data_IF_288874414619
#
_entry.id   IF_288874414619
#
_cell.length_a   1.000
_cell.length_b   1.000
_cell.length_c   1.000
_cell.angle_alpha   90.00
_cell.angle_beta   90.00
_cell.angle_gamma   90.00
#
_symmetry.space_group_name_H-M   'P 1'
#
loop_
_entity.id
_entity.type
_entity.pdbx_description
1 polymer ?
#
# COMPACT_ATOMS: atom_id res chain seq x y z
N UNK A 1 25.34 65.18 -3.02
CA UNK A 1 24.03 64.71 -1.41
C UNK A 1 24.05 63.32 -1.68
N UNK A 2 24.53 62.65 -0.43
CA UNK A 2 24.26 61.32 -0.38
C UNK A 2 23.13 61.14 0.23
N UNK A 3 22.41 60.21 -0.19
CA UNK A 3 21.33 59.58 0.96
C UNK A 3 21.33 58.00 0.57
N UNK A 4 21.67 57.32 1.45
CA UNK A 4 21.30 56.57 1.82
C UNK A 4 19.71 56.08 2.29
N UNK A 5 19.55 54.59 1.92
CA UNK A 5 18.42 53.76 2.65
C UNK A 5 18.38 52.81 1.75
N UNK A 6 17.71 51.47 2.79
CA UNK A 6 18.19 50.37 3.30
C UNK A 6 18.71 49.13 3.24
N UNK A 7 19.40 48.53 3.77
CA UNK A 7 19.73 47.17 3.79
C UNK A 7 18.20 46.53 4.30
N UNK A 8 17.66 45.66 3.04
CA UNK A 8 16.49 44.97 3.41
C UNK A 8 17.11 44.03 3.99
N UNK A 9 16.70 43.15 5.24
CA UNK A 9 17.28 41.62 6.27
C UNK A 9 16.86 40.68 5.94
N UNK A 10 17.81 40.17 6.03
CA UNK A 10 17.82 38.92 6.42
C UNK A 10 16.11 38.00 6.02
N UNK A 11 16.13 37.08 4.86
CA UNK A 11 15.10 36.36 5.07
C UNK A 11 14.56 35.22 6.54
N UNK A 12 13.55 34.92 7.29
CA UNK A 12 13.52 33.72 6.26
C UNK A 12 11.08 33.42 6.72
N UNK A 13 10.19 33.74 5.86
CA UNK A 13 8.80 32.94 5.59
C UNK A 13 8.71 32.77 4.46
N UNK A 14 8.29 32.00 3.59
CA UNK A 14 7.74 31.73 2.06
C UNK A 14 7.98 32.15 0.87
N UNK A 15 9.31 31.69 0.91
CA UNK A 15 9.79 31.01 -0.63
C UNK A 15 8.95 30.03 -0.53
N UNK A 16 7.98 29.89 -1.78
CA UNK A 16 8.12 28.83 -2.74
C UNK A 16 8.66 27.91 -3.24
N UNK A 17 8.48 26.87 -2.61
CA UNK A 17 9.92 25.37 -2.84
C UNK A 17 9.72 25.73 -4.28
N UNK A 18 11.68 25.30 -4.94
CA UNK A 18 11.82 25.73 -6.34
C UNK A 18 11.12 24.39 -6.55
N UNK A 19 10.69 24.46 -7.88
CA UNK A 19 9.64 23.92 -9.01
C UNK A 19 10.63 22.30 -9.33
N UNK A 20 11.80 22.28 -8.95
CA UNK A 20 12.84 20.74 -9.20
C UNK A 20 12.85 19.91 -7.78
N UNK A 21 11.92 20.63 -7.10
CA UNK A 21 11.86 19.58 -5.57
C UNK A 21 10.67 18.76 -6.09
N UNK A 22 9.71 18.60 -6.66
CA UNK A 22 8.64 17.84 -7.25
C UNK A 22 8.68 16.58 -7.38
N UNK A 23 8.48 15.64 -6.50
CA UNK A 23 8.93 14.26 -7.01
C UNK A 23 7.75 13.70 -8.06
N UNK A 24 8.26 13.67 -9.15
CA UNK A 24 7.50 13.46 -10.36
C UNK A 24 7.05 12.04 -9.93
N UNK A 25 5.38 12.27 -10.20
CA UNK A 25 4.96 10.74 -9.74
C UNK A 25 4.82 10.04 -8.42
N UNK A 26 3.12 10.19 -8.65
CA UNK A 26 3.03 9.15 -7.32
C UNK A 26 3.53 7.97 -7.31
N UNK A 27 4.83 8.34 -6.65
CA UNK A 27 5.65 7.18 -6.39
C UNK A 27 4.53 6.06 -4.78
N UNK A 28 3.59 5.63 -5.25
CA UNK A 28 3.19 5.08 -4.31
C UNK A 28 4.16 3.58 -3.76
N UNK A 29 4.75 4.21 -2.82
CA UNK A 29 5.18 3.35 -1.49
C UNK A 29 5.53 1.78 -1.66
N UNK A 30 6.69 1.15 -1.78
CA UNK A 30 7.32 0.36 -1.46
C UNK A 30 5.90 -0.75 -2.25
N UNK A 31 6.85 -1.68 -3.49
CA UNK A 31 6.10 -2.75 -3.90
C UNK A 31 6.06 -4.16 -2.29
N UNK A 32 5.26 -4.23 -1.95
CA UNK A 32 4.91 -5.12 -0.81
C UNK A 32 5.49 -6.22 -1.49
N UNK A 33 6.07 -7.33 -0.90
CA UNK A 33 6.12 -8.57 -1.05
C UNK A 33 5.12 -9.64 -1.30
N UNK A 34 3.75 -8.98 -1.39
CA UNK A 34 2.62 -9.93 -1.10
C UNK A 34 1.97 -8.94 -2.44
N UNK A 35 1.26 -9.92 -3.49
CA UNK A 35 0.44 -9.53 -4.78
C UNK A 35 -0.99 -9.79 -4.02
N UNK A 36 -1.54 -9.44 -4.09
CA UNK A 36 -3.44 -9.36 -4.17
C UNK A 36 -3.81 -10.54 -4.88
N UNK A 37 -4.43 -11.37 -5.10
CA UNK A 37 -5.14 -12.03 -5.73
C UNK A 37 -6.52 -12.01 -5.55
N UNK A 38 -7.15 -11.61 -6.71
CA UNK A 38 -8.95 -11.47 -6.45
C UNK A 38 -9.83 -12.77 -7.42
N UNK A 39 -9.83 -13.13 -6.72
CA UNK A 39 -11.14 -14.45 -7.35
C UNK A 39 -12.74 -14.15 -7.57
N UNK A 40 -13.54 -13.92 -8.57
CA UNK A 40 -14.89 -13.94 -8.38
C UNK A 40 -15.33 -15.74 -7.72
N UNK A 41 -16.30 -15.62 -7.05
CA UNK A 41 -16.71 -16.79 -6.67
C UNK A 41 -18.40 -16.76 -5.98
N UNK A 42 -18.78 -17.97 -5.83
CA UNK A 42 -20.47 -17.70 -5.77
C UNK A 42 -20.47 -17.11 -3.94
N UNK A 43 -21.48 -16.20 -3.61
CA UNK A 43 -21.65 -15.91 -2.72
C UNK A 43 -22.03 -16.89 -1.12
N UNK A 44 -22.24 -17.83 -1.54
CA UNK A 44 -22.32 -19.17 -0.55
C UNK A 44 -21.42 -19.82 -0.06
N UNK A 45 -20.75 -19.98 -1.10
CA UNK A 45 -19.24 -20.84 -1.03
C UNK A 45 -18.28 -19.96 -0.55
N UNK A 46 -18.66 -18.06 -0.46
CA UNK A 46 -17.33 -17.46 0.75
C UNK A 46 -18.15 -17.24 1.90
N UNK A 47 -19.42 -17.19 1.98
CA UNK A 47 -20.01 -17.51 3.45
C UNK A 47 -19.59 -18.49 4.60
N UNK A 48 -19.47 -20.14 3.63
CA UNK A 48 -19.25 -21.24 3.83
C UNK A 48 -17.51 -21.39 4.67
N UNK A 49 -17.04 -20.51 3.15
CA UNK A 49 -15.18 -20.54 3.41
C UNK A 49 -15.08 -19.59 4.82
N UNK A 50 -16.11 -18.88 4.93
CA UNK A 50 -15.73 -17.43 6.07
C UNK A 50 -15.89 -17.92 7.77
N UNK A 51 -17.22 -18.98 7.62
CA UNK A 51 -17.47 -20.06 8.82
C UNK A 51 -16.76 -20.77 9.44
N UNK A 52 -16.11 -21.48 8.04
CA UNK A 52 -14.92 -22.70 8.17
C UNK A 52 -13.66 -22.08 8.61
N UNK A 53 -13.33 -20.77 8.21
CA UNK A 53 -12.02 -19.66 9.24
C UNK A 53 -12.38 -19.49 10.50
N UNK A 54 -13.38 -19.61 10.73
CA UNK A 54 -13.76 -18.71 11.98
C UNK A 54 -13.65 -19.75 13.33
N UNK A 55 -14.45 -20.98 12.61
CA UNK A 55 -14.63 -22.07 13.39
C UNK A 55 -13.36 -23.09 14.13
N UNK A 56 -12.42 -22.97 13.16
CA UNK A 56 -11.16 -23.72 13.06
C UNK A 56 -9.89 -22.05 13.37
N UNK A 57 -10.39 -21.46 14.02
CA UNK A 57 -9.58 -20.25 14.37
C UNK A 57 -8.32 -20.21 13.44
N UNK A 58 -8.80 -19.93 11.89
CA UNK A 58 -7.64 -19.91 10.60
C UNK A 58 -7.63 -18.79 10.10
N UNK A 59 -6.82 -18.09 9.27
CA UNK A 59 -6.93 -16.93 8.76
C UNK A 59 -7.48 -17.18 7.17
N UNK A 60 -8.29 -16.73 6.55
CA UNK A 60 -8.63 -17.24 5.17
C UNK A 60 -7.84 -17.42 4.19
N UNK A 61 -6.73 -16.30 4.43
CA UNK A 61 -5.32 -16.55 3.35
C UNK A 61 -4.26 -17.89 3.65
N UNK A 62 -4.30 -18.17 4.91
CA UNK A 62 -3.88 -19.10 5.48
C UNK A 62 -4.08 -20.57 5.22
N UNK A 63 -5.68 -20.70 5.33
CA UNK A 63 -6.88 -21.58 5.20
C UNK A 63 -6.28 -21.94 3.28
N UNK A 64 -6.34 -20.92 2.70
CA UNK A 64 -6.01 -20.84 1.43
C UNK A 64 -5.15 -21.54 0.65
N UNK A 65 -3.39 -20.92 1.60
CA UNK A 65 -2.59 -21.74 1.25
C UNK A 65 -1.96 -22.84 1.74
N UNK A 66 -3.07 -23.38 2.77
CA UNK A 66 -3.21 -24.64 3.46
C UNK A 66 -3.72 -25.73 1.94
N UNK A 67 -4.74 -25.20 1.50
CA UNK A 67 -5.62 -25.96 0.75
C UNK A 67 -4.74 -26.21 -0.99
N UNK A 68 -4.42 -25.37 -1.30
CA UNK A 68 -3.25 -25.03 -2.81
C UNK A 68 -1.92 -26.01 -1.95
N UNK A 69 -1.43 -26.40 -1.34
CA UNK A 69 -0.33 -27.02 -0.91
C UNK A 69 -0.41 -28.38 -0.88
N UNK A 70 -1.74 -28.58 -0.12
CA UNK A 70 -3.01 -30.02 -0.37
C UNK A 70 -3.11 -30.61 -2.24
N UNK A 71 -3.22 -29.44 -2.66
CA UNK A 71 -3.56 -30.15 -4.12
C UNK A 71 -2.35 -29.85 -4.86
N UNK A 72 -1.13 -29.74 -4.64
CA UNK A 72 0.19 -29.46 -5.06
C UNK A 72 0.47 -30.65 -5.06
N UNK A 73 0.41 -31.74 -3.23
CA UNK A 73 0.54 -33.12 -2.99
C UNK A 73 0.36 -33.87 -3.40
N UNK A 74 -1.39 -33.75 -3.93
CA UNK A 74 -1.70 -34.83 -4.46
C UNK A 74 -1.76 -34.95 -6.33
N UNK A 75 -1.53 -33.96 -6.51
CA UNK A 75 -1.87 -33.66 -8.37
C UNK A 75 -0.62 -32.98 -9.09
N UNK A 76 0.13 -33.50 -7.91
CA UNK A 76 2.08 -33.19 -8.40
C UNK A 76 2.98 -34.38 -8.24
#
# INVERSE_FOLDING_TARGET
MALEAPKKRTNPKGEPPKATETPSGQENTKKGDTLPINFKTDAEFVKEWRVYCVVNDISQIDQFKKMFEFYKKQHG
#
